data_IF_273990263946
#
_entry.id   IF_273990263946
#
_cell.length_a   1.000
_cell.length_b   1.000
_cell.length_c   1.000
_cell.angle_alpha   90.00
_cell.angle_beta   90.00
_cell.angle_gamma   90.00
#
_symmetry.space_group_name_H-M   'P 1'
#
loop_
_entity.id
_entity.type
_entity.pdbx_description
1 polymer ?
#
# COMPACT_ATOMS: atom_id res chain seq x y z
N UNK A 1 3.00 -5.93 -3.72
CA UNK A 1 2.48 -4.29 -3.93
C UNK A 1 1.81 -3.88 -5.21
N UNK A 2 0.56 -3.78 -4.96
CA UNK A 2 0.17 -3.00 -6.52
C UNK A 2 -0.02 -1.47 -6.68
N UNK A 3 0.43 -0.59 -5.50
CA UNK A 3 0.52 0.48 -5.88
C UNK A 3 1.24 1.23 -6.26
N UNK A 4 2.98 0.65 -6.11
CA UNK A 4 4.48 1.53 -5.65
C UNK A 4 3.91 1.55 -7.63
N UNK A 5 4.28 0.34 -8.30
CA UNK A 5 4.69 0.29 -9.42
C UNK A 5 4.01 1.60 -10.86
N UNK A 6 2.43 1.97 -10.25
CA UNK A 6 1.36 3.43 -10.58
C UNK A 6 2.36 4.36 -10.02
N UNK A 7 2.56 4.35 -8.90
CA UNK A 7 3.08 5.41 -8.00
C UNK A 7 4.00 6.17 -9.22
N UNK A 8 5.36 5.06 -9.03
CA UNK A 8 6.40 4.96 -9.33
C UNK A 8 6.58 5.70 -11.07
N UNK A 9 5.64 5.16 -11.87
CA UNK A 9 5.42 5.38 -12.81
C UNK A 9 4.45 6.85 -13.17
N UNK A 10 3.90 7.26 -12.40
CA UNK A 10 3.17 9.17 -12.63
C UNK A 10 4.66 9.90 -11.91
N UNK A 11 5.47 9.54 -10.77
CA UNK A 11 5.83 10.30 -10.31
C UNK A 11 7.41 10.95 -11.00
N UNK A 12 7.68 9.81 -12.33
CA UNK A 12 8.95 9.75 -13.24
C UNK A 12 8.28 10.36 -14.51
N UNK A 13 6.78 10.78 -14.52
CA UNK A 13 6.56 12.16 -15.54
C UNK A 13 6.24 13.35 -14.76
N UNK A 14 5.76 13.55 -13.45
CA UNK A 14 4.79 14.81 -12.92
C UNK A 14 6.39 15.43 -11.60
N UNK A 15 7.38 14.64 -11.32
CA UNK A 15 8.13 15.12 -10.49
C UNK A 15 9.72 14.22 -10.65
N UNK A 16 10.30 13.92 -11.96
CA UNK A 16 11.27 12.97 -11.92
C UNK A 16 12.14 13.33 -10.93
N UNK A 17 12.60 14.71 -10.37
CA UNK A 17 14.29 15.30 -9.73
C UNK A 17 13.67 14.56 -8.06
N UNK A 18 12.26 13.95 -7.97
CA UNK A 18 12.07 13.34 -6.77
C UNK A 18 13.03 12.19 -5.96
N UNK A 19 13.39 12.11 -5.27
CA UNK A 19 13.53 10.52 -4.35
C UNK A 19 12.61 10.03 -3.62
N UNK A 20 12.16 8.68 -4.06
CA UNK A 20 11.16 8.09 -2.96
C UNK A 20 12.04 6.66 -2.13
N UNK A 21 11.55 7.21 -0.89
CA UNK A 21 12.45 6.26 0.17
C UNK A 21 10.57 5.00 0.15
N UNK A 22 10.81 3.87 -0.07
CA UNK A 22 9.94 2.50 0.12
C UNK A 22 10.68 1.45 1.09
N UNK A 23 10.03 1.85 2.53
CA UNK A 23 10.13 1.01 3.46
C UNK A 23 9.23 -0.04 3.62
N UNK A 24 9.29 -1.34 4.13
CA UNK A 24 8.78 -2.25 4.63
C UNK A 24 7.50 -2.00 5.59
N UNK A 25 6.20 -2.38 5.63
CA UNK A 25 5.60 -2.10 6.58
C UNK A 25 5.60 -2.82 7.29
N UNK A 26 5.98 -1.99 9.14
CA UNK A 26 6.49 -2.84 10.23
C UNK A 26 5.50 -2.62 11.71
N UNK A 27 5.58 -2.65 12.98
CA UNK A 27 4.12 -2.34 13.86
C UNK A 27 4.54 -0.95 14.25
N UNK A 28 6.09 -0.29 14.00
CA UNK A 28 6.09 1.24 14.37
C UNK A 28 6.02 1.98 13.01
N UNK A 29 5.43 1.60 11.41
CA UNK A 29 4.50 2.67 10.93
C UNK A 29 4.01 3.92 11.34
N UNK A 30 2.81 3.45 12.84
CA UNK A 30 2.47 4.45 13.30
C UNK A 30 3.48 5.62 13.72
N UNK A 31 4.12 5.42 14.58
CA UNK A 31 5.04 6.09 15.23
C UNK A 31 6.16 6.86 14.42
N UNK A 32 6.69 6.02 13.56
CA UNK A 32 7.35 7.02 12.41
C UNK A 32 6.87 8.00 11.84
N UNK A 33 5.27 7.74 11.38
CA UNK A 33 4.28 9.21 10.85
C UNK A 33 4.40 10.42 11.70
N UNK A 34 4.82 9.74 13.12
CA UNK A 34 4.59 10.94 14.39
C UNK A 34 5.71 11.63 14.75
N UNK A 35 6.57 10.90 14.51
CA UNK A 35 8.44 11.55 14.61
C UNK A 35 8.75 12.03 13.64
N UNK A 36 7.82 12.22 12.22
CA UNK A 36 8.39 12.47 11.12
C UNK A 36 9.55 11.68 10.43
N UNK A 37 9.67 10.74 10.49
CA UNK A 37 10.26 9.72 9.88
C UNK A 37 10.01 9.13 8.61
N UNK A 38 8.61 9.09 8.66
CA UNK A 38 7.67 8.68 7.53
C UNK A 38 6.90 9.95 7.10
N UNK A 39 6.26 10.71 5.83
CA UNK A 39 5.39 11.71 5.16
C UNK A 39 4.43 10.88 5.10
N UNK A 40 3.78 9.32 4.79
CA UNK A 40 2.86 8.70 4.69
C UNK A 40 2.93 7.28 4.48
N UNK A 41 1.89 6.40 5.03
CA UNK A 41 2.15 5.12 4.80
C UNK A 41 0.41 4.82 4.16
N UNK A 42 0.47 3.46 3.57
CA UNK A 42 -0.50 2.72 3.26
C UNK A 42 -0.82 1.72 4.13
N UNK A 43 -2.14 1.44 4.70
CA UNK A 43 -2.48 0.40 5.26
C UNK A 43 -3.52 -0.12 5.27
N UNK A 44 -4.12 -0.95 6.21
CA UNK A 44 -5.66 -1.23 6.17
C UNK A 44 -5.63 -1.21 7.88
N UNK A 45 -6.13 0.17 8.15
CA UNK A 45 -6.08 0.82 9.63
C UNK A 45 -7.97 1.47 9.59
N UNK A 46 -8.38 1.04 10.37
CA UNK A 46 -10.34 0.87 10.91
C UNK A 46 -10.10 2.92 11.13
N UNK A 47 -9.40 3.20 12.27
CA UNK A 47 -8.90 4.37 12.84
C UNK A 47 -7.43 4.68 13.31
N UNK A 48 -7.65 6.36 12.59
CA UNK A 48 -5.96 6.97 13.00
C UNK A 48 -5.99 7.75 14.39
N UNK A 49 -4.95 7.79 14.59
CA UNK A 49 -4.31 8.07 16.05
C UNK A 49 -4.37 9.82 15.68
N UNK A 50 -5.13 9.98 16.80
CA UNK A 50 -5.55 12.02 17.04
C UNK A 50 -3.66 12.43 16.55
N UNK A 51 -4.15 13.10 15.34
CA UNK A 51 -2.90 14.38 14.93
C UNK A 51 -2.65 13.61 13.44
N UNK A 52 -3.27 12.67 13.38
CA UNK A 52 -2.70 11.60 11.75
C UNK A 52 -3.97 11.84 11.01
N UNK A 53 -4.06 12.42 9.60
CA UNK A 53 -5.29 12.03 8.96
C UNK A 53 -5.40 10.90 7.83
N UNK A 54 -6.90 10.44 7.52
CA UNK A 54 -6.95 9.17 7.47
C UNK A 54 -7.77 9.61 6.00
N UNK A 55 -7.50 8.46 4.47
CA UNK A 55 -8.29 8.88 3.65
C UNK A 55 -8.45 7.45 2.73
N UNK A 56 -9.42 6.99 2.50
CA UNK A 56 -9.90 5.80 1.75
C UNK A 56 -9.38 6.26 0.28
N UNK A 57 -8.29 4.78 -0.12
CA UNK A 57 -8.10 5.22 -1.59
C UNK A 57 -8.31 4.09 -2.02
N UNK A 58 -8.89 3.05 -2.05
CA UNK A 58 -9.87 2.44 -2.83
C UNK A 58 -10.18 0.74 -1.63
N UNK A 59 -10.97 0.16 -2.19
CA UNK A 59 -11.41 -0.82 -1.95
C UNK A 59 -10.60 -2.31 -2.19
N UNK A 60 -10.31 -3.27 -1.66
CA UNK A 60 -9.67 -4.52 -1.93
C UNK A 60 -10.67 -5.55 -2.12
N UNK A 61 -11.15 -6.13 -3.11
CA UNK A 61 -11.49 -7.41 -3.32
C UNK A 61 -10.64 -8.55 -3.28
N UNK A 62 -10.68 -9.66 -2.45
CA UNK A 62 -10.49 -10.59 -1.49
C UNK A 62 -10.78 -11.53 -2.73
N UNK A 63 -10.05 -12.64 -3.43
CA UNK A 63 -10.35 -13.45 -4.21
C UNK A 63 -9.30 -14.69 -4.00
N UNK A 64 -9.86 -16.04 -4.20
CA UNK A 64 -9.56 -17.02 -4.44
C UNK A 64 -8.29 -16.92 -5.66
N UNK A 65 -6.94 -17.38 -5.36
CA UNK A 65 -6.02 -17.18 -6.21
C UNK A 65 -5.76 -19.09 -6.11
N UNK A 66 -5.46 -19.67 -7.40
CA UNK A 66 -4.94 -21.21 -7.52
C UNK A 66 -4.04 -20.98 -8.72
N UNK A 67 -3.19 -21.73 -8.85
CA UNK A 67 -1.92 -22.08 -10.06
C UNK A 67 -3.47 -22.37 -11.44
N UNK A 68 -2.97 -22.41 -12.18
CA UNK A 68 -3.89 -22.14 -13.57
C UNK A 68 -4.32 -23.35 -13.97
N UNK A 69 -3.57 -24.43 -13.58
CA UNK A 69 -3.92 -26.02 -13.94
C UNK A 69 -4.43 -26.51 -12.67
N UNK A 70 -4.76 -25.75 -11.47
CA UNK A 70 -5.29 -26.45 -10.16
C UNK A 70 -6.32 -27.55 -10.54
N UNK A 71 -6.15 -29.21 -9.84
CA UNK A 71 -7.08 -30.06 -10.43
C UNK A 71 -8.46 -29.52 -9.56
N UNK A 72 -8.72 -28.69 -8.56
CA UNK A 72 -10.17 -28.57 -8.23
C UNK A 72 -10.67 -27.45 -9.39
N UNK A 73 -10.41 -26.74 -10.04
CA UNK A 73 -11.01 -26.03 -11.33
C UNK A 73 -11.93 -27.13 -12.37
N UNK A 74 -11.46 -28.80 -12.39
CA UNK A 74 -12.34 -29.57 -12.81
C UNK A 74 -13.50 -29.84 -12.27
N UNK A 75 -14.09 -29.29 -10.83
CA UNK A 75 -14.85 -29.98 -9.80
C UNK A 75 -16.04 -28.61 -9.92
N UNK A 76 -15.75 -27.39 -10.85
CA UNK A 76 -16.87 -26.58 -10.46
C UNK A 76 -17.92 -26.81 -10.94
#
# INVERSE_FOLDING_TARGET
>A
AVLAPHLLARLGREAPSLDLDIVAPGTDAVEALEQGIADAMVALVDEAPAGIRRRGLYDEKLVTLMRAEHPALARK
#
